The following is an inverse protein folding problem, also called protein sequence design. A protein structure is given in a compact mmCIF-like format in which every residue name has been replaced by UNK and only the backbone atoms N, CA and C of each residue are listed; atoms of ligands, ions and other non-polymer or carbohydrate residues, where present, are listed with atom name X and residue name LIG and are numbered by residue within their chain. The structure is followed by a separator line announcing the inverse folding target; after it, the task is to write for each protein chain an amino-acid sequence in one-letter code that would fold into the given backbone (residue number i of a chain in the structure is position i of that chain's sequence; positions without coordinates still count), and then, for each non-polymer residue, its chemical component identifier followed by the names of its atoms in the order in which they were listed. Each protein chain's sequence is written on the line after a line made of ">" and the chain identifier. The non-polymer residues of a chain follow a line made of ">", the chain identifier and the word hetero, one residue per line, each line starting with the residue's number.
data_IF_660143244000
#
_entry.id   IF_660143244000
#
_cell.length_a   1.000
_cell.length_b   1.000
_cell.length_c   1.000
_cell.angle_alpha   90.00
_cell.angle_beta   90.00
_cell.angle_gamma   90.00
#
_symmetry.space_group_name_H-M   'P 1'
#
loop_
_entity.id
_entity.type
_entity.pdbx_description
1 polymer ?
#
# COMPACT_ATOMS: atom_id res chain seq x y z
N UNK A 1 13.50 30.54 -39.05
CA UNK A 1 12.00 30.53 -38.38
C UNK A 1 12.20 29.13 -37.35
N UNK A 2 12.44 29.44 -36.20
CA UNK A 2 12.21 28.62 -35.11
C UNK A 2 11.20 28.00 -34.91
N UNK A 3 10.64 26.83 -35.06
CA UNK A 3 9.37 26.32 -34.60
C UNK A 3 9.72 26.31 -33.13
N UNK A 4 8.34 27.24 -32.54
CA UNK A 4 8.60 27.65 -30.93
C UNK A 4 7.62 25.87 -30.57
N UNK A 5 8.25 24.64 -30.28
CA UNK A 5 7.86 23.84 -29.36
C UNK A 5 6.97 24.41 -28.49
N UNK A 6 5.32 24.28 -28.95
CA UNK A 6 4.25 24.61 -27.89
C UNK A 6 4.34 23.32 -26.97
N UNK A 7 4.90 23.54 -25.88
CA UNK A 7 4.89 22.45 -25.25
C UNK A 7 3.51 21.91 -24.60
N UNK A 8 2.88 20.91 -24.21
CA UNK A 8 1.54 20.38 -24.36
C UNK A 8 1.22 20.66 -22.75
N UNK A 9 0.00 21.11 -22.84
CA UNK A 9 -0.43 21.67 -21.25
C UNK A 9 0.01 20.57 -20.16
N UNK A 10 0.20 21.07 -19.03
CA UNK A 10 0.10 19.79 -18.23
C UNK A 10 -1.42 19.57 -17.84
N UNK A 11 -1.34 17.87 -17.30
CA UNK A 11 -2.29 17.41 -17.20
C UNK A 11 -3.37 18.19 -16.32
N UNK A 12 -2.93 18.56 -15.11
CA UNK A 12 -3.27 19.31 -14.31
C UNK A 12 -4.22 20.86 -14.77
N UNK A 13 -4.05 20.70 -16.12
CA UNK A 13 -4.82 22.55 -16.72
C UNK A 13 -6.27 21.90 -17.38
N UNK A 14 -6.50 20.27 -17.49
CA UNK A 14 -7.35 19.55 -18.05
C UNK A 14 -8.14 19.67 -16.70
N UNK A 15 -7.40 19.35 -15.38
CA UNK A 15 -8.70 18.42 -14.15
C UNK A 15 -9.73 19.35 -13.87
N UNK A 16 -10.79 19.11 -13.55
CA UNK A 16 -11.88 19.50 -12.74
C UNK A 16 -11.15 20.00 -11.22
N UNK A 17 -12.16 21.38 -11.47
CA UNK A 17 -11.09 22.01 -10.08
C UNK A 17 -11.89 21.42 -9.08
N UNK A 18 -11.63 21.03 -7.73
CA UNK A 18 -12.40 20.03 -7.10
C UNK A 18 -12.43 21.70 -5.29
N UNK A 19 -12.91 21.33 -4.39
CA UNK A 19 -12.94 21.61 -3.52
C UNK A 19 -11.87 21.67 -2.46
N UNK A 20 -10.98 20.06 -2.56
CA UNK A 20 -9.97 20.03 -2.19
C UNK A 20 -8.52 20.33 -3.04
N UNK A 21 -7.06 20.05 -2.81
CA UNK A 21 -6.13 20.24 -3.47
C UNK A 21 -5.56 19.17 -4.31
N UNK A 22 -4.87 20.30 -5.43
CA UNK A 22 -4.47 19.50 -6.85
C UNK A 22 -3.08 20.14 -6.58
N UNK A 23 -2.10 19.52 -6.64
CA UNK A 23 -0.74 19.74 -6.73
C UNK A 23 0.26 18.63 -8.14
N UNK A 24 0.67 19.94 -8.95
CA UNK A 24 1.77 19.20 -10.24
C UNK A 24 2.69 18.59 -9.66
N UNK A 25 3.24 17.68 -10.27
CA UNK A 25 4.54 17.32 -9.99
C UNK A 25 5.04 16.66 -8.82
N UNK A 26 4.00 16.43 -8.31
CA UNK A 26 4.04 16.28 -6.56
C UNK A 26 4.68 15.06 -5.67
N UNK A 27 6.01 15.29 -5.48
CA UNK A 27 7.24 14.08 -5.15
C UNK A 27 6.27 13.36 -3.99
N UNK A 28 5.92 12.46 -4.49
CA UNK A 28 5.36 10.73 -3.70
C UNK A 28 7.17 9.98 -2.73
N UNK A 29 8.41 10.14 -3.43
CA UNK A 29 8.89 9.51 -2.45
C UNK A 29 8.53 9.38 -1.02
N UNK A 30 9.08 11.26 -0.41
CA UNK A 30 8.89 11.57 1.10
C UNK A 30 7.89 11.25 1.56
N UNK A 31 6.80 10.76 0.64
CA UNK A 31 5.46 10.60 1.45
C UNK A 31 5.12 8.81 1.45
N UNK A 32 6.08 8.01 0.91
CA UNK A 32 6.26 6.97 1.24
C UNK A 32 6.97 6.39 2.16
N UNK A 33 7.03 5.13 3.11
CA UNK A 33 7.53 4.41 3.82
C UNK A 33 9.06 3.88 3.69
N UNK A 34 9.10 3.29 2.05
CA UNK A 34 10.74 3.80 1.41
C UNK A 34 11.32 4.94 1.10
N UNK A 35 11.03 6.15 1.14
CA UNK A 35 11.19 7.27 1.11
C UNK A 35 11.91 7.57 -0.29
N UNK A 36 11.42 6.72 -0.68
CA UNK A 36 12.36 6.61 -2.54
C UNK A 36 11.16 6.65 -3.71
N UNK A 37 11.52 7.70 -4.70
CA UNK A 37 10.41 6.95 -5.98
C UNK A 37 9.73 8.79 -6.49
N UNK A 38 9.71 8.69 -8.15
CA UNK A 38 9.10 9.80 -8.43
C UNK A 38 7.99 10.19 -8.02
N UNK A 39 7.78 11.57 -8.69
CA UNK A 39 6.68 12.56 -8.38
C UNK A 39 5.45 11.88 -8.89
N UNK A 40 4.24 11.99 -8.32
CA UNK A 40 2.95 12.08 -9.18
C UNK A 40 2.75 13.17 -10.17
N UNK A 41 2.26 12.97 -11.51
CA UNK A 41 1.89 13.85 -12.63
C UNK A 41 1.00 15.12 -11.75
N UNK A 42 -0.23 14.26 -10.73
CA UNK A 42 -1.03 15.54 -10.21
C UNK A 42 -1.60 15.04 -9.08
N UNK A 43 -1.46 14.97 -7.95
CA UNK A 43 -1.77 14.40 -6.62
C UNK A 43 -2.77 15.67 -5.96
N UNK A 44 -4.09 14.68 -6.20
CA UNK A 44 -5.58 15.39 -5.53
C UNK A 44 -5.39 15.14 -3.72
N UNK A 45 -5.92 15.74 -3.27
CA UNK A 45 -6.54 15.38 -1.81
C UNK A 45 -8.23 16.16 -1.79
N UNK A 46 -8.45 15.25 -1.75
CA UNK A 46 -10.07 15.74 -1.44
C UNK A 46 -10.41 16.31 -0.48
N UNK A 47 -11.45 17.39 0.01
CA UNK A 47 -11.77 17.61 0.91
C UNK A 47 -12.72 16.66 1.76
N UNK A 48 -13.69 16.02 1.00
CA UNK A 48 -14.52 14.94 1.71
C UNK A 48 -15.06 13.70 0.56
N UNK A 49 -15.99 12.90 1.19
CA UNK A 49 -16.03 12.10 -0.04
C UNK A 49 -17.40 12.63 -1.22
N UNK A 50 -17.68 13.72 -1.05
CA UNK A 50 -18.47 14.09 -2.54
C UNK A 50 -17.90 14.98 -2.91
N UNK A 51 -16.40 15.65 -2.65
CA UNK A 51 -15.49 15.92 -3.72
C UNK A 51 -15.05 15.20 -4.40
N UNK A 52 -14.60 14.04 -3.73
CA UNK A 52 -13.73 13.00 -4.20
C UNK A 52 -14.89 12.07 -5.92
N UNK A 53 -15.89 11.72 -5.05
CA UNK A 53 -16.94 11.79 -6.03
C UNK A 53 -17.36 12.79 -6.93
N UNK A 54 -17.80 14.01 -7.09
CA UNK A 54 -17.81 15.27 -8.01
C UNK A 54 -16.68 15.31 -9.18
N UNK A 55 -15.18 15.03 -8.41
CA UNK A 55 -14.29 14.96 -9.20
C UNK A 55 -14.03 13.71 -9.90
N UNK A 56 -14.18 12.86 -9.80
CA UNK A 56 -14.32 11.08 -10.49
C UNK A 56 -15.22 11.21 -11.67
N UNK A 57 -16.38 11.87 -11.39
CA UNK A 57 -17.64 12.01 -12.10
C UNK A 57 -17.15 12.90 -13.28
N UNK A 58 -16.11 14.58 -12.80
CA UNK A 58 -15.92 14.87 -14.30
C UNK A 58 -14.58 14.67 -14.97
N UNK A 59 -13.82 13.73 -14.37
CA UNK A 59 -12.67 13.39 -14.66
C UNK A 59 -12.14 12.90 -15.77
N UNK A 60 -11.91 13.39 -16.96
CA UNK A 60 -11.49 12.76 -18.75
C UNK A 60 -11.02 10.96 -18.09
N UNK A 61 -12.26 10.21 -18.85
CA UNK A 61 -11.72 8.75 -18.55
C UNK A 61 -10.62 8.29 -18.87
N UNK A 62 -9.77 8.67 -19.98
CA UNK A 62 -8.14 8.32 -20.13
C UNK A 62 -7.61 8.78 -19.17
N UNK A 63 -7.55 9.44 -17.95
CA UNK A 63 -7.26 9.99 -17.01
C UNK A 63 -6.75 8.83 -15.85
N UNK A 64 -5.91 7.91 -16.01
CA UNK A 64 -5.49 6.85 -14.96
C UNK A 64 -5.87 7.54 -13.51
N UNK A 65 -6.13 6.72 -12.63
CA UNK A 65 -6.52 7.20 -11.18
C UNK A 65 -5.53 5.80 -10.16
N UNK A 66 -4.71 6.67 -9.09
CA UNK A 66 -4.36 5.78 -8.46
C UNK A 66 -4.22 5.90 -6.76
N UNK A 67 -4.95 5.07 -5.86
CA UNK A 67 -4.83 5.87 -4.74
C UNK A 67 -3.75 5.69 -4.05
N UNK A 68 -3.40 6.70 -2.98
CA UNK A 68 -2.34 6.61 -2.05
C UNK A 68 -2.55 6.67 -0.63
N UNK A 69 -2.51 5.91 0.34
CA UNK A 69 -2.48 6.08 1.36
C UNK A 69 -1.26 6.45 2.13
N UNK A 70 -0.85 5.89 3.55
CA UNK A 70 0.31 6.14 4.16
C UNK A 70 1.46 5.98 3.13
N UNK A 71 1.71 4.52 2.35
CA UNK A 71 2.57 4.74 1.21
C UNK A 71 3.59 3.16 2.65
N UNK A 72 3.32 2.74 3.56
CA UNK A 72 3.74 1.53 3.81
C UNK A 72 3.88 0.26 3.14
N UNK A 73 3.17 0.05 2.16
CA UNK A 73 2.96 -1.26 1.58
C UNK A 73 3.40 -1.34 -0.30
N UNK A 74 3.51 0.60 -0.61
CA UNK A 74 4.38 0.70 -2.00
C UNK A 74 5.76 1.34 -1.66
N UNK A 75 5.77 0.55 -3.29
CA UNK A 75 7.33 1.11 -4.01
C UNK A 75 6.74 2.13 -5.18
N UNK A 76 6.72 3.45 -5.44
CA UNK A 76 6.54 3.88 -6.53
C UNK A 76 7.92 4.56 -7.05
N UNK A 77 7.41 3.66 -8.38
CA UNK A 77 8.94 3.99 -9.69
C UNK A 77 9.61 5.48 -9.74
N UNK A 78 10.67 5.57 -9.95
CA UNK A 78 11.73 6.70 -10.46
C UNK A 78 11.16 7.70 -11.38
N UNK A 79 10.55 7.25 -12.42
CA UNK A 79 9.79 7.76 -13.25
C UNK A 79 8.19 8.51 -12.84
N UNK A 80 7.54 8.23 -11.29
CA UNK A 80 6.63 8.51 -10.99
C UNK A 80 5.03 8.02 -11.67
N UNK A 81 4.26 8.85 -11.19
CA UNK A 81 2.88 8.28 -11.68
C UNK A 81 2.23 8.82 -12.40
N UNK A 82 1.75 8.21 -13.45
CA UNK A 82 0.98 9.17 -14.46
C UNK A 82 -0.40 9.14 -14.09
N UNK A 83 -1.01 10.32 -14.51
CA UNK A 83 -2.59 10.55 -14.03
C UNK A 83 -2.48 11.34 -12.52
N UNK A 84 -3.56 11.06 -12.22
CA UNK A 84 -3.88 11.48 -10.62
C UNK A 84 -3.72 10.30 -9.63
N UNK A 85 -3.27 10.69 -8.78
CA UNK A 85 -3.14 10.31 -7.45
C UNK A 85 -4.03 10.73 -6.55
N UNK A 86 -4.75 9.84 -5.62
CA UNK A 86 -5.68 10.64 -5.34
C UNK A 86 -4.85 10.02 -3.70
N UNK A 87 -5.10 11.19 -2.42
CA UNK A 87 -4.44 10.89 -1.39
C UNK A 87 -5.60 11.16 -0.22
N UNK A 88 -6.44 9.89 0.32
CA UNK A 88 -7.00 10.74 1.55
C UNK A 88 -6.61 11.15 2.29
N UNK A 89 -7.22 12.35 3.25
CA UNK A 89 -6.66 12.71 4.27
C UNK A 89 -7.85 13.59 5.07
N UNK A 90 -7.09 14.56 6.09
CA UNK A 90 -8.76 14.61 7.18
C UNK A 90 -9.88 14.59 6.99
N UNK A 91 -10.16 14.71 6.04
CA UNK A 91 -11.67 14.76 5.49
C UNK A 91 -12.15 13.14 5.61
N UNK A 92 -10.83 12.30 5.76
CA UNK A 92 -11.09 11.00 5.86
C UNK A 92 -10.27 10.18 6.86
N UNK A 93 -10.55 10.98 8.19
CA UNK A 93 -9.70 10.15 9.31
C UNK A 93 -10.82 10.02 10.29
N UNK A 94 -11.76 10.55 10.57
CA UNK A 94 -12.97 10.74 11.21
C UNK A 94 -12.86 8.88 12.46
N UNK A 95 -12.91 8.45 13.38
CA UNK A 95 -13.12 7.60 13.99
C UNK A 95 -14.32 7.50 14.80
N UNK A 96 -15.08 6.76 14.92
CA UNK A 96 -16.63 7.28 15.62
C UNK A 96 -16.60 5.58 16.18
N UNK A 97 -17.59 5.67 17.80
CA UNK A 97 -17.87 4.37 17.79
C UNK A 97 -19.80 4.35 17.79
N UNK A 98 -20.03 3.37 17.43
CA UNK A 98 -21.95 3.31 17.45
C UNK A 98 -22.17 1.80 17.97
N UNK A 99 -22.34 1.79 19.12
CA UNK A 99 -23.26 0.61 20.10
C UNK A 99 -21.12 -0.06 20.04
N UNK A 100 -21.05 -1.36 19.28
CA UNK A 100 -20.22 -2.22 19.46
C UNK A 100 -18.76 -2.16 18.43
N UNK A 101 -19.53 -1.31 17.38
CA UNK A 101 -18.83 -0.96 16.00
C UNK A 101 -18.03 0.24 16.15
N UNK A 102 -16.62 -0.07 15.32
CA UNK A 102 -15.89 1.22 15.01
C UNK A 102 -16.29 1.79 13.37
N UNK A 103 -16.52 2.95 13.65
CA UNK A 103 -17.22 3.32 12.26
C UNK A 103 -15.39 4.47 11.63
N UNK A 104 -14.82 4.29 10.56
CA UNK A 104 -13.22 4.69 10.43
C UNK A 104 -13.40 4.95 8.93
N UNK A 105 -12.89 6.30 8.75
CA UNK A 105 -13.00 6.59 7.51
C UNK A 105 -11.39 6.08 6.92
N UNK A 106 -11.07 5.57 5.93
CA UNK A 106 -10.76 5.02 5.23
C UNK A 106 -9.23 5.78 5.23
N UNK A 107 -8.84 6.83 5.57
CA UNK A 107 -7.62 7.57 5.66
C UNK A 107 -7.44 7.65 6.95
N UNK A 108 -8.06 7.04 8.24
CA UNK A 108 -7.65 6.98 9.23
C UNK A 108 -6.56 5.46 9.30
N UNK A 109 -5.71 5.67 10.25
CA UNK A 109 -4.79 4.79 10.31
C UNK A 109 -4.76 3.92 11.26
N UNK A 110 -4.45 2.90 10.88
CA UNK A 110 -4.95 1.31 11.95
C UNK A 110 -4.70 1.89 12.96
N UNK A 111 -3.42 1.96 13.46
CA UNK A 111 -3.20 2.27 15.29
C UNK A 111 -4.09 2.49 15.66
N UNK A 112 -5.01 4.18 15.16
CA UNK A 112 -5.33 4.92 15.73
C UNK A 112 -6.87 4.22 16.08
N UNK A 113 -7.69 3.30 15.06
CA UNK A 113 -8.94 2.65 15.04
C UNK A 113 -8.30 2.00 16.65
N UNK A 114 -7.30 0.97 16.48
CA UNK A 114 -7.62 -0.09 17.60
C UNK A 114 -7.02 0.92 18.99
N UNK A 115 -6.68 1.75 18.88
CA UNK A 115 -6.78 3.07 20.29
C UNK A 115 -8.32 3.77 20.79
N UNK A 116 -8.60 3.79 19.76
CA UNK A 116 -10.02 4.32 19.90
C UNK A 116 -10.95 3.25 20.09
N UNK A 117 -10.98 2.20 19.87
CA UNK A 117 -11.22 1.04 20.54
C UNK A 117 -11.12 0.58 21.88
N UNK A 118 -9.91 0.68 22.38
CA UNK A 118 -9.41 0.37 23.72
C UNK A 118 -9.61 1.13 24.66
N UNK A 119 -10.17 2.35 24.38
CA UNK A 119 -10.46 3.79 25.20
C UNK A 119 -12.24 3.42 25.43
N UNK A 120 -12.64 3.30 24.55
CA UNK A 120 -14.47 2.53 24.55
C UNK A 120 -14.32 1.09 25.17
N UNK A 121 -13.38 0.32 25.69
CA UNK A 121 -13.27 -1.27 26.02
C UNK A 121 -14.05 -2.23 25.39
N UNK A 122 -13.86 -1.78 23.93
CA UNK A 122 -14.32 -2.69 22.91
C UNK A 122 -12.42 -3.56 21.92
N UNK A 123 -12.96 -4.94 22.37
CA UNK A 123 -11.61 -5.72 22.08
C UNK A 123 -11.92 -6.59 20.58
N UNK A 124 -10.93 -6.87 19.68
CA UNK A 124 -11.18 -7.64 18.80
C UNK A 124 -10.74 -6.52 17.22
N UNK A 125 -9.77 -5.63 17.58
CA UNK A 125 -9.39 -5.10 16.81
C UNK A 125 -7.84 -4.38 17.49
N UNK A 126 -7.47 -4.70 18.04
CA UNK A 126 -5.85 -5.04 18.68
C UNK A 126 -4.74 -4.66 18.11
N UNK A 127 -5.14 -6.27 16.96
CA UNK A 127 -4.33 -6.62 15.38
C UNK A 127 -4.36 -5.20 14.76
N UNK A 128 -4.89 -4.70 14.54
CA UNK A 128 -4.53 -2.91 13.90
C UNK A 128 -3.25 -2.22 14.72
N UNK A 129 -3.47 -2.30 15.76
CA UNK A 129 -1.80 -1.84 15.82
C UNK A 129 -0.32 -2.29 15.35
N UNK A 130 -0.37 -3.97 14.98
CA UNK A 130 0.64 -4.12 14.70
C UNK A 130 0.66 -3.85 13.31
N UNK A 131 -0.59 -2.97 12.15
CA UNK A 131 -0.36 -2.81 10.38
C UNK A 131 -0.37 -1.26 10.53
N UNK A 132 1.15 -0.85 10.26
CA UNK A 132 1.68 0.48 9.58
C UNK A 132 0.70 0.97 8.60
N UNK A 133 -0.39 1.21 8.62
CA UNK A 133 -1.02 1.72 7.35
C UNK A 133 -2.34 2.45 7.89
N UNK A 134 -3.53 2.36 6.84
CA UNK A 134 -4.57 3.11 7.11
C UNK A 134 -5.51 2.19 6.84
N UNK A 135 -7.03 2.06 7.29
CA UNK A 135 -8.28 1.06 7.15
C UNK A 135 -8.59 0.98 5.49
N UNK A 136 -8.37 1.94 4.55
CA UNK A 136 -8.50 1.89 3.22
C UNK A 136 -7.62 1.01 2.59
N UNK A 137 -6.34 1.09 2.75
CA UNK A 137 -4.94 0.32 2.47
C UNK A 137 -5.27 -1.51 3.25
N UNK A 138 -5.92 -1.40 4.24
CA UNK A 138 -6.20 -2.66 5.22
C UNK A 138 -7.41 -3.54 4.20
N UNK A 139 -8.25 -2.67 3.89
CA UNK A 139 -9.03 -3.89 3.06
C UNK A 139 -8.84 -3.49 1.48
N UNK A 140 -7.99 -2.71 1.50
CA UNK A 140 -7.89 -3.20 -0.05
C UNK A 140 -6.97 -4.43 -0.37
N UNK A 141 -6.41 -4.58 0.64
CA UNK A 141 -5.28 -6.04 0.76
C UNK A 141 -5.88 -7.44 1.62
N UNK A 142 -6.82 -6.80 2.81
CA UNK A 142 -7.33 -7.45 3.44
C UNK A 142 -5.61 -7.42 4.68
N UNK A 143 -5.71 -6.47 4.75
CA UNK A 143 -4.76 -6.44 6.13
C UNK A 143 -4.42 -7.57 7.05
N UNK A 144 -3.59 -8.10 7.50
CA UNK A 144 -3.88 -8.88 8.57
C UNK A 144 -2.40 -8.74 9.59
N UNK A 145 -2.61 -9.41 10.53
CA UNK A 145 -1.20 -9.28 11.70
C UNK A 145 -1.59 -9.95 13.02
N UNK A 146 -0.79 -10.91 13.43
CA UNK A 146 -0.91 -11.33 14.95
C UNK A 146 -2.20 -11.85 15.33
N UNK A 147 -2.59 -12.71 14.30
CA UNK A 147 -4.04 -13.67 14.41
C UNK A 147 -5.22 -13.11 13.77
N UNK A 148 -5.32 -11.94 13.62
CA UNK A 148 -6.63 -11.04 13.25
C UNK A 148 -6.33 -10.12 11.75
N UNK A 149 -7.40 -10.13 11.19
CA UNK A 149 -7.29 -9.54 9.49
C UNK A 149 -8.55 -8.88 9.55
N UNK A 150 -8.67 -8.07 8.88
CA UNK A 150 -9.78 -7.44 8.21
C UNK A 150 -11.03 -7.71 8.10
N UNK A 151 -11.14 -8.94 7.12
CA UNK A 151 -11.98 -9.87 6.68
C UNK A 151 -13.05 -10.33 7.62
N UNK A 152 -12.25 -10.59 8.94
CA UNK A 152 -12.89 -10.83 10.21
C UNK A 152 -13.73 -10.45 10.60
N UNK A 153 -13.76 -8.92 10.84
CA UNK A 153 -13.94 -7.78 11.77
C UNK A 153 -14.36 -6.94 10.75
N UNK A 154 -14.65 -6.98 9.52
CA UNK A 154 -15.30 -5.75 8.67
C UNK A 154 -16.88 -6.19 8.76
N UNK A 155 -17.71 -4.72 8.88
CA UNK A 155 -19.27 -5.20 8.62
C UNK A 155 -19.49 -4.73 7.40
N UNK A 156 -19.08 -3.64 6.57
CA UNK A 156 -19.33 -2.98 5.52
C UNK A 156 -18.10 -2.04 5.25
N UNK A 157 -17.94 -1.83 3.86
CA UNK A 157 -17.07 -0.53 3.94
C UNK A 157 -17.85 0.38 2.54
N UNK A 158 -17.61 1.51 2.51
CA UNK A 158 -18.23 2.35 1.71
C UNK A 158 -17.32 3.03 0.36
N UNK A 159 -17.53 3.27 -0.28
CA UNK A 159 -16.34 3.07 -1.71
C UNK A 159 -17.09 4.26 -2.56
N UNK A 160 -16.04 5.19 -3.36
CA UNK A 160 -16.51 6.10 -4.70
C UNK A 160 -16.05 5.13 -5.75
N UNK A 161 -16.96 4.74 -6.76
CA UNK A 161 -16.30 4.22 -8.26
C UNK A 161 -15.66 5.09 -9.14
N UNK A 162 -15.25 4.75 -10.41
CA UNK A 162 -14.75 5.67 -11.28
C UNK A 162 -15.20 6.46 -11.61
N UNK A 163 -16.81 6.37 -12.01
CA UNK A 163 -17.88 7.19 -12.48
C UNK A 163 -18.10 7.90 -11.24
N UNK A 164 -17.81 8.09 -10.02
CA UNK A 164 -18.26 9.39 -9.03
C UNK A 164 -19.49 8.62 -7.90
N UNK A 165 -19.91 7.28 -8.49
CA UNK A 165 -20.88 6.89 -7.69
C UNK A 165 -20.55 6.51 -6.45
N UNK A 166 -21.59 6.33 -5.36
CA UNK A 166 -21.22 5.93 -3.84
C UNK A 166 -21.71 4.26 -3.96
N UNK A 167 -21.13 3.68 -3.17
CA UNK A 167 -21.42 2.30 -3.03
C UNK A 167 -20.95 2.05 -1.52
N UNK A 168 -21.85 1.02 -1.12
CA UNK A 168 -21.70 0.11 -0.12
C UNK A 168 -21.68 -0.76 -0.17
N UNK A 169 -20.72 -1.43 0.56
CA UNK A 169 -20.40 -2.82 0.28
C UNK A 169 -20.42 -3.73 1.57
N UNK A 170 -21.20 -4.79 1.66
CA UNK A 170 -21.34 -5.26 3.08
C UNK A 170 -20.05 -6.94 2.52
N UNK A 171 -19.14 -7.33 3.84
CA UNK A 171 -18.09 -7.99 4.09
C UNK A 171 -18.19 -8.75 3.22
N UNK A 172 -19.34 -9.78 3.20
CA UNK A 172 -19.23 -11.01 2.15
C UNK A 172 -19.55 -10.94 1.01
N UNK A 173 -19.15 -9.78 0.11
CA UNK A 173 -19.19 -9.36 -1.22
C UNK A 173 -17.57 -9.24 -1.55
N UNK A 174 -16.53 -9.15 -0.34
CA UNK A 174 -14.92 -8.97 -0.37
C UNK A 174 -14.42 -10.08 -1.01
N UNK A 175 -15.38 -11.43 -0.76
CA UNK A 175 -14.70 -12.47 -1.08
C UNK A 175 -13.18 -12.53 -0.73
N UNK A 176 -13.31 -12.16 0.56
CA UNK A 176 -11.68 -11.76 1.43
C UNK A 176 -10.56 -13.78 1.31
N UNK A 177 -9.43 -13.43 0.54
CA UNK A 177 -8.47 -14.39 1.21
C UNK A 177 -7.68 -13.40 1.86
N UNK A 178 -6.03 -14.47 1.60
CA UNK A 178 -4.56 -14.10 2.39
C UNK A 178 -4.23 -13.01 1.81
N UNK A 179 -3.80 -11.67 1.76
CA UNK A 179 -3.40 -10.93 1.66
C UNK A 179 -4.12 -10.36 -0.17
N UNK A 180 -5.52 -11.09 -0.01
CA UNK A 180 -6.38 -10.23 -1.24
C UNK A 180 -7.94 -10.33 -0.97
N UNK A 181 -8.58 -8.94 -1.67
CA UNK A 181 -9.60 -8.61 -1.61
C UNK A 181 -10.21 -8.59 -2.59
N UNK A 182 -11.69 -9.18 -2.98
CA UNK A 182 -12.31 -9.43 -4.50
C UNK A 182 -12.79 -7.98 -4.77
N UNK A 183 -12.75 -6.78 -3.93
CA UNK A 183 -13.40 -5.57 -4.65
C UNK A 183 -12.77 -4.70 -5.98
N UNK A 184 -13.62 -4.58 -6.59
CA UNK A 184 -13.14 -3.50 -8.17
C UNK A 184 -12.49 -3.10 -7.33
N UNK A 185 -10.90 -3.00 -8.22
CA UNK A 185 -9.63 -2.69 -8.61
C UNK A 185 -9.81 -1.14 -8.46
N UNK A 186 -11.07 -0.44 -9.26
CA UNK A 186 -11.00 1.30 -9.22
C UNK A 186 -11.81 1.72 -8.57
N UNK A 187 -11.98 0.94 -7.30
CA UNK A 187 -13.00 1.64 -6.16
C UNK A 187 -11.99 2.16 -5.31
N UNK A 188 -12.51 3.33 -4.50
CA UNK A 188 -11.52 4.45 -3.65
C UNK A 188 -12.67 4.29 -2.25
N UNK A 189 -12.06 3.06 -1.34
CA UNK A 189 -12.68 3.07 -0.04
C UNK A 189 -12.61 4.46 0.21
N UNK A 190 -13.67 5.15 1.04
CA UNK A 190 -13.62 5.83 1.88
C UNK A 190 -14.14 6.12 3.22
N UNK A 191 -14.99 5.50 3.99
CA UNK A 191 -15.40 4.92 5.02
C UNK A 191 -15.22 3.72 5.47
N UNK A 192 -15.33 2.43 6.69
CA UNK A 192 -15.68 1.32 6.92
C UNK A 192 -16.36 1.18 8.42
N UNK A 193 -17.37 0.41 8.73
CA UNK A 193 -17.80 -0.37 9.85
C UNK A 193 -16.93 -1.38 10.23
N UNK A 194 -16.45 -1.57 11.44
CA UNK A 194 -15.68 -2.75 11.87
C UNK A 194 -16.65 -2.89 12.82
N UNK A 195 -16.75 -4.43 13.18
CA UNK A 195 -17.39 -5.11 14.60
C UNK A 195 -16.03 -5.51 15.29
N UNK A 196 -16.22 -4.96 16.51
CA UNK A 196 -15.62 -5.04 17.48
C UNK A 196 -16.53 -5.78 18.97
N UNK A 197 -16.37 -6.33 20.16
CA UNK A 197 -16.84 -6.63 21.27
C UNK A 197 -16.67 -6.35 22.37
N UNK A 198 -17.63 -5.94 23.58
CA UNK A 198 -17.45 -5.50 24.57
C UNK A 198 -15.57 -6.16 25.23
N UNK A 199 -15.33 -5.75 25.90
CA UNK A 199 -13.55 -6.37 26.28
C UNK A 199 -13.12 -5.64 27.50
N UNK A 200 -12.36 -6.38 28.28
CA UNK A 200 -11.65 -5.13 29.51
C UNK A 200 -10.33 -4.74 29.00
N UNK A 201 -10.93 -3.38 29.15
CA UNK A 201 -9.59 -2.25 28.72
C UNK A 201 -8.23 -2.58 29.43
N UNK A 202 -7.81 -2.59 30.11
CA UNK A 202 -6.52 -3.55 31.11
C UNK A 202 -6.04 -4.74 29.94
N UNK A 203 -7.00 -5.76 29.50
CA UNK A 203 -6.56 -6.81 28.96
C UNK A 203 -6.41 -6.41 27.36
N UNK A 204 -6.95 -5.61 26.64
CA UNK A 204 -7.13 -5.09 25.33
C UNK A 204 -5.74 -3.73 25.12
N UNK A 205 -5.63 -3.29 26.42
CA UNK A 205 -3.75 -2.36 26.56
C UNK A 205 -2.83 -3.20 26.28
N UNK A 206 -2.62 -4.53 27.03
CA UNK A 206 -1.83 -5.26 27.18
C UNK A 206 -1.45 -6.21 25.47
N UNK A 207 -2.87 -6.39 25.04
CA UNK A 207 -2.35 -6.97 24.07
C UNK A 207 -1.49 -6.33 22.89
N UNK A 208 -1.99 -5.10 23.01
CA UNK A 208 -1.31 -3.76 21.91
C UNK A 208 -0.30 -3.63 22.58
N UNK A 209 0.88 -3.81 23.52
CA UNK A 209 1.64 -3.64 24.15
C UNK A 209 2.32 -4.70 23.36
N UNK A 210 2.11 -6.06 23.73
CA UNK A 210 2.61 -7.50 23.80
C UNK A 210 2.83 -7.32 21.56
N UNK A 211 1.83 -6.80 20.90
CA UNK A 211 1.73 -6.80 19.82
C UNK A 211 3.03 -5.33 19.14
N UNK A 212 3.09 -4.79 19.90
CA UNK A 212 4.30 -3.69 19.72
C UNK A 212 5.69 -3.91 19.80
N UNK A 213 5.45 -4.41 21.16
CA UNK A 213 6.78 -5.23 21.10
C UNK A 213 7.29 -6.51 20.90
N UNK A 214 6.40 -7.62 20.20
CA UNK A 214 6.86 -8.35 19.00
C UNK A 214 7.46 -7.34 17.49
N UNK A 215 6.67 -6.38 17.21
CA UNK A 215 7.10 -5.87 16.32
C UNK A 215 8.48 -5.27 16.19
N UNK A 216 8.65 -4.17 17.56
CA UNK A 216 9.56 -4.04 17.96
C UNK A 216 11.05 -5.00 17.42
N UNK A 217 10.81 -5.91 18.26
CA UNK A 217 11.75 -7.37 18.29
C UNK A 217 12.35 -7.91 16.95
N UNK A 218 11.22 -8.04 16.12
CA UNK A 218 11.08 -8.66 14.86
C UNK A 218 11.61 -8.28 13.69
N UNK A 219 11.04 -6.48 13.76
CA UNK A 219 11.23 -5.64 12.57
C UNK A 219 11.95 -5.00 12.61
N UNK A 220 12.71 -4.31 11.47
CA UNK A 220 13.65 -3.38 11.43
C UNK A 220 12.52 -1.80 11.87
N UNK A 221 13.40 -0.87 12.51
CA UNK A 221 13.10 0.44 12.48
C UNK A 221 13.78 1.42 11.21
N UNK A 222 13.73 1.10 10.14
CA UNK A 222 14.13 1.55 9.01
C UNK A 222 13.47 2.07 7.70
N UNK A 223 13.87 2.99 6.95
CA UNK A 223 12.68 3.27 5.69
C UNK A 223 12.44 1.53 5.19
N UNK A 224 11.36 1.02 5.23
CA UNK A 224 10.99 0.07 4.57
C UNK A 224 9.70 -0.07 4.31
N UNK A 225 8.68 -0.96 3.47
CA UNK A 225 7.88 -1.13 2.84
C UNK A 225 7.27 -2.30 3.24
N UNK A 226 7.56 -3.02 4.77
CA UNK A 226 7.33 -3.94 5.39
C UNK A 226 7.53 -5.11 4.73
N UNK A 227 7.01 -6.38 4.64
CA UNK A 227 6.73 -7.87 4.27
C UNK A 227 7.28 -7.35 2.63
N UNK A 228 8.30 -7.61 2.01
CA UNK A 228 8.80 -7.88 0.57
C UNK A 228 8.12 -8.92 0.17
N UNK A 229 7.98 -9.96 0.27
CA UNK A 229 7.32 -10.84 -0.24
C UNK A 229 6.15 -11.95 0.84
N UNK A 230 5.13 -12.08 -0.19
CA UNK A 230 4.63 -12.99 0.18
C UNK A 230 4.80 -14.15 0.57
N UNK A 231 4.19 -15.01 1.91
CA UNK A 231 4.76 -16.78 2.39
C UNK A 231 4.00 -17.56 1.29
N UNK A 232 5.09 -18.57 0.63
CA UNK A 232 4.91 -19.22 -0.15
C UNK A 232 3.98 -20.53 0.51
N UNK A 233 2.96 -21.64 0.33
CA UNK A 233 2.21 -22.38 0.75
C UNK A 233 3.50 -23.88 1.94
N UNK A 234 3.06 -23.62 2.91
CA UNK A 234 3.94 -24.12 3.89
C UNK A 234 5.16 -23.22 3.90
N UNK A 235 5.69 -22.20 3.77
CA UNK A 235 7.01 -21.85 3.86
C UNK A 235 6.96 -20.55 4.39
N UNK A 236 8.06 -19.66 5.09
CA UNK A 236 8.08 -18.84 5.44
C UNK A 236 9.18 -18.12 4.31
N UNK A 237 8.57 -17.13 3.95
CA UNK A 237 9.50 -16.00 3.06
C UNK A 237 11.24 -15.69 3.34
N UNK A 238 10.98 -15.25 4.82
CA UNK A 238 12.36 -14.60 5.50
C UNK A 238 13.34 -16.07 5.72
N UNK A 239 12.68 -17.26 5.80
CA UNK A 239 13.56 -18.30 5.98
C UNK A 239 14.25 -18.84 4.69
N UNK A 240 13.12 -19.15 3.37
CA UNK A 240 13.71 -18.96 2.34
C UNK A 240 14.81 -18.25 1.38
N UNK A 241 14.60 -16.69 2.03
CA UNK A 241 15.60 -15.74 1.61
C UNK A 241 17.17 -16.14 2.51
N UNK A 242 16.60 -15.88 4.24
CA UNK A 242 17.89 -16.51 4.46
C UNK A 242 18.88 -17.76 3.93
N UNK A 243 18.00 -19.30 3.97
CA UNK A 243 18.86 -20.08 3.37
C UNK A 243 19.46 -19.94 2.05
N UNK A 244 18.81 -18.30 1.10
CA UNK A 244 19.29 -18.46 -0.26
C UNK A 244 20.59 -17.27 0.24
N UNK A 245 21.07 -16.95 1.54
CA UNK A 245 22.13 -16.39 1.80
C UNK A 245 21.92 -14.68 1.12
N UNK A 246 20.80 -14.18 1.29
CA UNK A 246 20.42 -12.77 0.81
C UNK A 246 20.21 -12.16 2.01
N UNK A 247 21.05 -12.37 3.37
CA UNK A 247 20.43 -11.84 4.17
C UNK A 247 21.59 -10.53 4.16
N UNK A 248 21.69 -8.95 4.02
CA UNK A 248 22.55 -8.19 4.11
C UNK A 248 23.10 -7.48 2.79
N UNK A 249 22.16 -8.42 2.13
CA UNK A 249 22.94 -8.57 0.66
C UNK A 249 22.09 -6.87 -0.05
N UNK A 250 22.68 -6.29 -0.70
CA UNK A 250 22.96 -4.82 -1.50
C UNK A 250 23.08 -4.56 -2.31
N UNK A 251 21.85 -4.03 -3.05
CA UNK A 251 22.36 -3.18 -4.36
C UNK A 251 22.08 -1.42 -4.62
N UNK A 252 23.11 -0.95 -4.75
CA UNK A 252 23.08 0.55 -4.36
C UNK A 252 22.99 0.92 -3.06
N UNK A 253 22.18 1.20 -2.75
CA UNK A 253 21.68 1.75 -1.35
C UNK A 253 20.81 1.26 -0.61
N UNK A 254 20.02 -0.14 -1.45
CA UNK A 254 19.30 -0.72 -1.03
C UNK A 254 19.90 -2.31 -0.26
N UNK A 255 19.33 -2.63 0.90
CA UNK A 255 20.07 -3.55 1.79
C UNK A 255 18.63 -4.80 1.84
N UNK A 256 18.94 -6.16 2.04
CA UNK A 256 17.87 -6.78 2.79
C UNK A 256 18.47 -6.53 3.87
N UNK A 257 17.49 -6.72 5.00
CA UNK A 257 17.71 -6.64 6.50
C UNK A 257 18.49 -7.52 7.07
N UNK A 258 19.49 -7.43 7.93
CA UNK A 258 20.03 -7.77 8.70
C UNK A 258 19.15 -8.57 9.98
N UNK A 259 18.20 -7.75 10.23
CA UNK A 259 17.26 -7.76 11.50
C UNK A 259 16.01 -9.15 10.66
N UNK A 260 15.15 -8.99 9.75
CA UNK A 260 14.51 -9.64 9.19
C UNK A 260 14.43 -10.02 7.38
N UNK A 261 14.80 -11.25 7.19
CA UNK A 261 15.17 -11.30 5.93
C UNK A 261 14.00 -10.64 4.79
N UNK A 262 13.07 -10.85 5.33
CA UNK A 262 11.94 -10.26 4.13
C UNK A 262 11.18 -8.91 3.99
N UNK A 263 12.10 -8.19 4.80
CA UNK A 263 12.50 -6.38 4.57
C UNK A 263 13.50 -6.15 3.63
N UNK A 264 12.93 -4.88 2.51
CA UNK A 264 14.04 -4.60 2.22
C UNK A 264 13.62 -3.20 2.74
N UNK A 265 15.26 -2.51 2.96
CA UNK A 265 15.52 -1.28 3.77
C UNK A 265 16.40 -0.58 2.86
N UNK A 266 16.05 0.68 2.84
CA UNK A 266 16.35 1.82 2.21
C UNK A 266 17.26 2.85 3.00
N UNK A 267 18.97 2.42 3.13
CA UNK A 267 20.10 3.34 3.82
C UNK A 267 19.99 4.80 3.53
N UNK A 268 19.28 5.32 2.79
CA UNK A 268 18.92 6.78 2.78
C UNK A 268 18.85 7.48 1.17
N UNK A 269 19.56 6.87 0.38
CA UNK A 269 19.70 7.56 -0.75
C UNK A 269 19.78 5.85 -1.89
N UNK A 270 18.78 5.13 -1.77
CA UNK A 270 18.15 3.98 -2.28
C UNK A 270 17.58 4.58 -3.71
N UNK A 271 17.36 4.22 -4.44
CA UNK A 271 16.19 4.61 -5.94
C UNK A 271 15.45 3.86 -5.72
N UNK A 272 14.50 3.79 -6.40
CA UNK A 272 13.32 2.75 -6.42
C UNK A 272 13.73 1.59 -7.30
N UNK A 273 14.84 1.80 -8.12
CA UNK A 273 15.28 1.14 -9.30
C UNK A 273 16.31 0.02 -8.46
N UNK A 274 17.02 0.29 -7.54
CA UNK A 274 17.95 -0.71 -6.32
C UNK A 274 16.78 -0.92 -5.54
N UNK A 275 16.14 -1.09 -5.28
CA UNK A 275 15.06 -1.50 -4.35
C UNK A 275 14.58 -2.73 -5.17
N UNK A 276 13.70 -2.45 -6.15
CA UNK A 276 13.12 -3.37 -7.27
C UNK A 276 14.60 -4.57 -7.61
N UNK A 277 15.49 -4.07 -7.84
CA UNK A 277 16.68 -5.20 -8.44
C UNK A 277 17.02 -5.93 -7.37
N UNK A 278 17.45 -5.50 -6.26
CA UNK A 278 17.28 -6.03 -5.04
C UNK A 278 16.59 -7.31 -4.81
N UNK A 279 15.06 -6.89 -4.79
CA UNK A 279 13.99 -7.53 -4.48
C UNK A 279 13.97 -8.78 -5.71
N UNK A 280 14.40 -8.46 -7.31
CA UNK A 280 14.44 -9.77 -8.03
C UNK A 280 15.83 -10.48 -8.33
N UNK A 281 16.74 -9.89 -7.29
CA UNK A 281 17.76 -10.04 -7.24
C UNK A 281 17.26 -11.36 -5.73
N UNK A 282 16.93 -11.51 -5.15
CA UNK A 282 16.13 -11.97 -4.18
C UNK A 282 15.62 -13.51 -4.79
N UNK A 283 14.58 -13.12 -5.10
CA UNK A 283 13.45 -13.86 -6.41
C UNK A 283 14.61 -14.71 -6.70
N UNK A 284 15.01 -14.34 -7.99
CA UNK A 284 16.29 -14.88 -8.68
C UNK A 284 17.12 -16.21 -7.53
N UNK A 285 17.51 -15.65 -6.58
CA UNK A 285 18.96 -16.71 -5.78
C UNK A 285 17.40 -17.92 -4.69
N UNK A 286 16.14 -17.41 -4.26
CA UNK A 286 15.29 -18.11 -3.72
C UNK A 286 15.00 -19.41 -4.76
N UNK A 287 14.90 -18.61 -6.20
CA UNK A 287 14.22 -19.99 -7.01
C UNK A 287 15.80 -20.84 -7.20
N UNK A 288 16.72 -20.51 -7.49
CA UNK A 288 17.92 -21.78 -7.60
C UNK A 288 18.28 -22.60 -6.45
N UNK A 289 18.29 -21.65 -5.14
CA UNK A 289 18.98 -22.24 -3.98
C UNK A 289 17.59 -23.09 -3.63
N UNK A 290 16.53 -22.87 -3.17
CA UNK A 290 15.59 -23.35 -2.87
C UNK A 290 14.17 -23.80 -3.80
N UNK A 291 13.81 -24.00 -4.95
CA UNK A 291 12.89 -23.95 -5.79
C UNK A 291 11.69 -23.34 -5.99
N UNK A 292 11.99 -22.51 -5.03
CA UNK A 292 10.59 -21.72 -4.73
C UNK A 292 10.24 -20.51 -5.49
N UNK A 293 9.75 -20.22 -6.00
CA UNK A 293 9.44 -18.80 -6.64
C UNK A 293 9.18 -17.78 -5.66
N UNK A 294 9.58 -16.67 -5.29
CA UNK A 294 8.39 -15.86 -4.28
C UNK A 294 7.76 -14.75 -5.31
N UNK A 295 6.40 -14.34 -4.35
CA UNK A 295 5.80 -13.62 -4.95
C UNK A 295 5.66 -11.95 -4.19
N UNK A 296 6.08 -11.02 -4.65
CA UNK A 296 6.04 -9.29 -4.23
C UNK A 296 4.68 -9.46 -3.54
N UNK A 297 4.55 -8.93 -2.35
CA UNK A 297 4.03 -8.57 -1.30
C UNK A 297 3.19 -7.28 -1.26
N UNK A 298 4.46 -6.66 -1.48
CA UNK A 298 4.83 -4.94 -2.17
C UNK A 298 4.25 -4.31 -3.37
N UNK A 299 3.71 -3.10 -3.22
CA UNK A 299 2.32 -2.99 -4.65
C UNK A 299 3.40 -1.90 -5.28
N UNK A 300 4.27 -2.41 -6.30
CA UNK A 300 4.53 -1.50 -7.31
C UNK A 300 4.27 -0.62 -8.34
N UNK A 301 4.01 0.33 -7.76
CA UNK A 301 3.62 1.30 -9.36
C UNK A 301 4.22 2.64 -10.05
N UNK A 302 3.74 3.22 -10.89
CA UNK A 302 4.23 4.22 -11.47
C UNK A 302 5.36 3.43 -12.88
N UNK A 303 5.34 4.10 -13.83
CA UNK A 303 6.48 3.89 -14.80
C UNK A 303 7.84 3.22 -14.60
N UNK A 304 8.47 2.37 -14.89
CA UNK A 304 9.72 2.48 -15.23
C UNK A 304 10.47 3.31 -15.48
N UNK A 305 11.88 3.12 -14.87
CA UNK A 305 12.66 5.17 -15.71
C UNK A 305 13.48 4.37 -17.12
N UNK A 306 13.62 5.64 -17.40
CA UNK A 306 14.65 5.00 -18.82
C UNK A 306 15.94 4.39 -17.86
N UNK A 307 16.13 2.72 -18.11
CA UNK A 307 17.40 2.44 -18.08
C UNK A 307 16.91 0.65 -17.22
N UNK A 308 15.67 0.57 -17.44
CA UNK A 308 15.75 -0.65 -16.94
C UNK A 308 14.82 -1.93 -17.57
N UNK A 309 14.96 -1.17 -19.35
CA UNK A 309 14.72 -1.71 -20.39
C UNK A 309 15.69 -3.05 -20.93
N UNK A 310 14.54 -4.28 -20.73
CA UNK A 310 15.53 -5.53 -20.37
C UNK A 310 16.18 -5.97 -21.74
N UNK A 311 17.23 -6.64 -21.60
CA UNK A 311 18.11 -7.44 -21.92
C UNK A 311 17.02 -8.27 -22.66
N UNK A 312 16.61 -8.75 -24.02
CA UNK A 312 15.75 -8.92 -24.90
C UNK A 312 16.95 -10.35 -24.61
N UNK A 313 16.39 -11.63 -23.91
CA UNK A 313 17.02 -12.90 -24.35
C UNK A 313 16.92 -12.98 -25.20
N UNK A 314 17.92 -13.95 -25.47
CA UNK A 314 18.09 -14.18 -27.33
C UNK A 314 17.27 -14.81 -27.77
N UNK A 315 16.54 -14.46 -28.76
CA UNK A 315 15.23 -14.96 -29.66
C UNK A 315 16.20 -16.12 -29.91
N UNK A 316 15.72 -17.24 -29.54
CA UNK A 316 16.15 -19.06 -30.41
C UNK A 316 15.26 -18.83 -31.82
N UNK A 317 16.17 -18.80 -32.97
CA UNK A 317 15.41 -18.82 -34.03
C UNK A 317 15.19 -20.32 -34.19
N UNK A 318 14.19 -20.69 -34.62
CA UNK A 318 13.95 -22.51 -34.91
C UNK A 318 14.43 -22.83 -36.08
N UNK A 319 16.15 -23.55 -36.22
CA UNK A 319 15.96 -23.50 -37.57
C UNK A 319 15.10 -25.33 -37.74
N UNK A 320 14.82 -25.10 -39.02
CA UNK A 320 13.86 -26.41 -39.56
C UNK A 320 14.87 -27.39 -39.80
N UNK A 321 14.78 -28.52 -39.98
CA UNK A 321 15.51 -29.77 -40.36
C UNK A 321 15.01 -31.21 -39.53
#
# INVERSE_FOLDING_TARGET
>A
MMALATSRPHLIDRLPRPRGRLAADAPLGPQTWFGAGGPAEVLFRPADTEDLAVFLQALPFDVPVTVLGVGSNLLVRDAGVKGVVVRLMRGFTGITVEGNDVVAGAGAPDLNVALTAREHALAGLEFLSGIPGTIGGAIAMNAGAYGGEIGQVLISAEAVDRSGHLHRIAAKQFEFRYRHSGAPPDWIFTATRLRAEPGDQVAIAGRITEIDSARTESQPRSRTGGSTFVNPPGHKAWELIDQAGCRGLRIGEAQVSDKHCNFLINLGGAKAADIEALGEEVRRRVLEKCGVQLEWEIRRIGAEGPGLGGAEGPVLSGAEG
#
